data_IF_312520653289
#
_entry.id   IF_312520653289
#
_cell.length_a   1.000
_cell.length_b   1.000
_cell.length_c   1.000
_cell.angle_alpha   90.00
_cell.angle_beta   90.00
_cell.angle_gamma   90.00
#
_symmetry.space_group_name_H-M   'P 1'
#
loop_
_entity.id
_entity.type
_entity.pdbx_description
1 polymer ?
#
# COMPACT_ATOMS: atom_id res chain seq x y z
N UNK A 1 43.95 -44.09 -48.86
CA UNK A 1 44.37 -42.80 -48.86
C UNK A 1 43.91 -42.05 -48.41
N UNK A 2 44.07 -41.13 -48.21
CA UNK A 2 43.03 -39.82 -47.20
C UNK A 2 43.02 -38.52 -48.83
N UNK A 3 42.25 -38.49 -48.71
CA UNK A 3 41.28 -37.41 -49.04
C UNK A 3 40.52 -36.12 -48.21
N UNK A 4 41.17 -35.68 -47.04
CA UNK A 4 41.23 -34.55 -46.58
C UNK A 4 41.60 -33.12 -46.81
N UNK A 5 41.04 -32.27 -47.84
CA UNK A 5 41.25 -31.42 -48.70
C UNK A 5 41.15 -30.18 -46.98
N UNK A 6 42.09 -29.49 -46.95
CA UNK A 6 42.44 -28.03 -46.22
C UNK A 6 41.27 -27.03 -46.33
N UNK A 7 40.03 -27.54 -45.21
CA UNK A 7 39.78 -25.93 -45.53
C UNK A 7 41.03 -24.99 -44.94
N UNK A 8 40.47 -23.58 -45.57
CA UNK A 8 41.57 -22.58 -45.33
C UNK A 8 41.34 -21.98 -43.52
N UNK A 9 42.41 -21.77 -43.00
CA UNK A 9 41.76 -21.00 -41.41
C UNK A 9 40.86 -19.59 -41.59
N UNK A 10 41.29 -18.89 -42.95
CA UNK A 10 40.07 -17.86 -42.94
C UNK A 10 38.66 -18.17 -42.83
N UNK A 11 38.45 -19.39 -43.69
CA UNK A 11 36.64 -20.00 -43.89
C UNK A 11 36.31 -20.61 -42.41
N UNK A 12 37.40 -21.13 -41.76
CA UNK A 12 36.61 -21.69 -40.49
C UNK A 12 36.50 -20.56 -39.36
N UNK A 13 37.33 -19.47 -39.22
CA UNK A 13 37.62 -17.91 -38.56
C UNK A 13 35.95 -17.33 -39.35
N UNK A 14 36.04 -17.83 -40.25
CA UNK A 14 34.44 -16.72 -40.68
C UNK A 14 33.15 -17.58 -40.15
N UNK A 15 32.89 -18.81 -40.19
CA UNK A 15 32.00 -19.08 -39.92
C UNK A 15 31.65 -19.53 -38.55
N UNK A 16 32.56 -19.76 -37.31
CA UNK A 16 32.80 -19.84 -35.81
C UNK A 16 32.14 -17.88 -35.54
N UNK A 17 32.72 -17.05 -36.36
CA UNK A 17 32.25 -15.49 -35.90
C UNK A 17 30.56 -15.43 -36.77
N UNK A 18 30.80 -16.12 -37.74
CA UNK A 18 29.08 -15.64 -38.49
C UNK A 18 28.38 -16.65 -37.36
N UNK A 19 28.51 -18.37 -37.13
CA UNK A 19 27.61 -18.97 -35.99
C UNK A 19 27.48 -18.34 -34.63
N UNK A 20 28.94 -17.20 -33.83
CA UNK A 20 28.67 -16.75 -32.22
C UNK A 20 27.90 -15.74 -32.37
N UNK A 21 27.37 -14.73 -33.82
CA UNK A 21 26.73 -13.67 -34.18
C UNK A 21 25.31 -14.25 -34.23
N UNK A 22 25.23 -15.11 -35.07
CA UNK A 22 23.95 -15.86 -34.90
C UNK A 22 23.65 -16.69 -33.76
N UNK A 23 24.13 -17.31 -32.84
CA UNK A 23 24.14 -17.24 -31.44
C UNK A 23 23.84 -16.00 -30.27
N UNK A 24 24.27 -15.09 -30.68
CA UNK A 24 24.24 -14.38 -29.75
C UNK A 24 22.94 -13.44 -29.88
N UNK A 25 22.34 -13.09 -31.13
CA UNK A 25 21.39 -13.06 -31.90
C UNK A 25 20.07 -13.47 -31.35
N UNK A 26 20.62 -14.85 -30.92
CA UNK A 26 19.26 -15.92 -30.47
C UNK A 26 19.03 -15.81 -29.42
N UNK A 27 20.30 -15.77 -28.27
CA UNK A 27 20.68 -15.40 -26.94
C UNK A 27 19.46 -13.81 -26.69
N UNK A 28 19.98 -12.95 -27.34
CA UNK A 28 19.41 -11.96 -27.04
C UNK A 28 17.29 -11.95 -27.22
N UNK A 29 17.16 -12.50 -28.66
CA UNK A 29 15.75 -12.69 -28.30
C UNK A 29 15.04 -13.65 -27.53
N UNK A 30 15.77 -14.57 -26.86
CA UNK A 30 15.81 -15.39 -26.12
C UNK A 30 15.56 -14.97 -24.34
N UNK A 31 16.31 -13.81 -24.17
CA UNK A 31 15.83 -13.33 -22.93
C UNK A 31 15.20 -11.96 -23.10
N UNK A 32 14.86 -11.65 -24.10
CA UNK A 32 14.04 -10.41 -24.38
C UNK A 32 12.84 -10.49 -23.01
N UNK A 33 12.29 -9.79 -22.08
CA UNK A 33 11.66 -10.21 -20.93
C UNK A 33 10.55 -9.38 -21.79
N UNK A 34 9.44 -10.36 -22.25
CA UNK A 34 8.09 -10.05 -22.52
C UNK A 34 7.88 -9.56 -20.81
N UNK A 35 7.00 -8.10 -20.75
CA UNK A 35 6.19 -7.50 -19.90
C UNK A 35 5.11 -8.63 -19.86
N UNK A 36 5.00 -9.55 -19.10
CA UNK A 36 3.79 -10.51 -18.93
C UNK A 36 2.60 -9.46 -18.30
N UNK A 37 1.36 -9.07 -19.01
CA UNK A 37 0.62 -8.59 -18.57
C UNK A 37 -0.42 -9.30 -18.19
N UNK A 38 -0.50 -9.87 -16.87
CA UNK A 38 -0.93 -11.22 -16.05
C UNK A 38 -2.59 -10.77 -15.81
N UNK A 39 -2.59 -12.04 -15.69
CA UNK A 39 -4.65 -12.42 -15.30
C UNK A 39 -4.00 -12.86 -13.36
N UNK A 40 -3.94 -11.74 -12.37
CA UNK A 40 -3.93 -11.60 -11.18
C UNK A 40 -4.77 -12.86 -10.62
N UNK A 41 -6.32 -12.39 -10.74
CA UNK A 41 -7.04 -13.41 -10.40
C UNK A 41 -8.66 -13.54 -10.94
N UNK A 42 -9.37 -14.16 -10.71
CA UNK A 42 -10.51 -14.74 -11.27
C UNK A 42 -11.73 -15.21 -10.42
N UNK A 43 -12.98 -14.79 -11.19
CA UNK A 43 -14.30 -15.15 -10.52
C UNK A 43 -15.11 -15.58 -11.67
N UNK A 44 -15.85 -17.10 -11.34
CA UNK A 44 -16.84 -17.08 -12.10
C UNK A 44 -18.12 -17.47 -11.45
N UNK A 45 -19.09 -17.08 -11.75
CA UNK A 45 -20.53 -16.91 -10.99
C UNK A 45 -21.50 -17.44 -11.70
N UNK A 46 -22.73 -18.12 -11.60
CA UNK A 46 -23.72 -18.40 -12.82
C UNK A 46 -24.78 -16.97 -11.79
N UNK A 47 -25.59 -16.63 -12.37
CA UNK A 47 -26.10 -15.78 -11.92
C UNK A 47 -27.44 -16.55 -11.34
N UNK A 48 -28.80 -15.65 -11.13
CA UNK A 48 -30.31 -16.08 -11.45
C UNK A 48 -31.02 -16.35 -12.25
N UNK A 49 -30.31 -15.96 -13.64
CA UNK A 49 -31.06 -16.02 -14.56
C UNK A 49 -30.38 -17.27 -15.78
N UNK A 50 -29.41 -17.57 -15.26
CA UNK A 50 -28.68 -18.73 -15.62
C UNK A 50 -27.58 -18.54 -17.02
N UNK A 51 -26.75 -17.03 -16.82
CA UNK A 51 -25.90 -16.31 -17.04
C UNK A 51 -24.78 -16.85 -16.13
N UNK A 52 -23.78 -16.88 -17.12
CA UNK A 52 -22.30 -17.10 -16.42
C UNK A 52 -21.78 -15.73 -16.62
N UNK A 53 -21.07 -14.97 -15.00
CA UNK A 53 -20.66 -13.77 -15.50
C UNK A 53 -19.49 -14.41 -14.63
N UNK A 54 -18.07 -13.69 -15.58
CA UNK A 54 -16.43 -13.97 -15.02
C UNK A 54 -16.46 -12.57 -14.72
N UNK A 55 -15.51 -12.61 -13.69
CA UNK A 55 -14.98 -10.80 -13.57
C UNK A 55 -13.38 -11.56 -13.47
N UNK A 56 -12.36 -10.44 -13.52
CA UNK A 56 -10.53 -10.47 -13.74
C UNK A 56 -10.53 -9.55 -13.28
N UNK A 57 -9.29 -9.70 -12.74
CA UNK A 57 -8.64 -8.78 -12.29
C UNK A 57 -7.12 -8.96 -12.72
N UNK A 58 -6.73 -7.24 -13.85
CA UNK A 58 -5.00 -7.86 -14.33
C UNK A 58 -4.23 -6.93 -13.70
N UNK A 59 -2.67 -7.20 -14.03
CA UNK A 59 -1.51 -6.18 -13.93
C UNK A 59 -2.12 -5.52 -12.86
N UNK A 60 -2.12 -5.89 -11.70
CA UNK A 60 -2.66 -5.42 -10.28
C UNK A 60 -1.39 -5.14 -9.37
N UNK A 61 -1.05 -3.28 -9.30
CA UNK A 61 -0.01 -2.95 -8.92
C UNK A 61 -0.19 -1.85 -7.39
N UNK A 62 0.32 -2.13 -6.34
CA UNK A 62 0.14 -1.08 -5.04
C UNK A 62 1.86 -0.89 -5.00
N UNK A 63 2.04 0.60 -5.23
CA UNK A 63 3.05 0.96 -4.80
C UNK A 63 2.89 2.26 -3.73
N UNK A 64 3.85 1.61 -2.79
CA UNK A 64 3.98 2.35 -1.45
C UNK A 64 5.32 3.32 -1.65
N UNK A 65 5.02 4.34 -1.16
CA UNK A 65 5.70 5.50 -1.56
C UNK A 65 6.21 6.32 -0.03
N UNK A 66 7.10 6.82 0.06
CA UNK A 66 7.68 7.31 1.33
C UNK A 66 6.20 8.81 1.20
N UNK A 67 5.58 8.66 2.42
CA UNK A 67 4.38 9.95 2.63
C UNK A 67 5.21 11.41 2.55
N UNK A 68 4.01 12.37 1.79
CA UNK A 68 4.70 13.51 1.30
C UNK A 68 4.34 14.16 2.95
N UNK A 69 3.73 14.19 3.78
CA UNK A 69 3.35 14.50 4.99
C UNK A 69 5.01 14.40 6.15
N UNK A 70 5.89 13.56 5.54
CA UNK A 70 6.52 12.81 6.24
C UNK A 70 6.22 12.47 7.79
N UNK A 71 5.06 12.37 7.82
CA UNK A 71 4.57 11.64 9.22
C UNK A 71 4.68 9.89 9.38
N UNK A 72 5.47 9.35 10.37
CA UNK A 72 5.84 8.13 10.34
C UNK A 72 4.88 7.15 10.54
N UNK A 73 3.53 7.95 11.14
CA UNK A 73 2.27 7.26 11.00
C UNK A 73 1.29 7.18 9.61
N UNK A 74 1.76 7.84 8.90
CA UNK A 74 1.01 7.90 7.53
C UNK A 74 1.65 7.11 6.79
N UNK A 75 0.73 6.12 5.61
CA UNK A 75 0.78 5.37 4.44
C UNK A 75 0.42 5.78 3.37
N UNK A 76 1.32 6.00 2.30
CA UNK A 76 0.80 6.77 0.91
C UNK A 76 1.00 5.81 -0.41
N UNK A 77 -0.01 5.57 -1.17
CA UNK A 77 0.36 4.34 -2.29
C UNK A 77 -0.24 4.61 -3.39
N UNK A 78 0.02 4.42 -4.45
CA UNK A 78 -0.64 4.55 -5.79
C UNK A 78 -0.76 3.16 -6.52
N UNK A 79 -2.57 3.23 -6.73
CA UNK A 79 -2.98 1.96 -6.95
C UNK A 79 -3.40 1.67 -8.86
N UNK A 80 -2.42 0.64 -9.03
CA UNK A 80 -2.81 0.45 -10.98
C UNK A 80 -3.15 -0.91 -11.17
N UNK A 81 -4.03 -0.95 -12.06
CA UNK A 81 -4.55 -2.47 -12.50
C UNK A 81 -5.71 -2.15 -13.41
N UNK A 82 -6.20 -3.02 -14.28
CA UNK A 82 -7.42 -3.53 -15.01
C UNK A 82 -8.74 -4.54 -14.23
N UNK A 83 -9.69 -3.75 -14.60
CA UNK A 83 -10.54 -5.15 -14.22
C UNK A 83 -11.21 -5.55 -15.44
N UNK A 84 -11.76 -6.83 -15.45
CA UNK A 84 -12.07 -7.24 -17.04
C UNK A 84 -13.92 -8.06 -16.51
N UNK A 85 -14.83 -7.59 -17.22
CA UNK A 85 -15.88 -8.64 -17.36
C UNK A 85 -16.37 -9.57 -18.41
N UNK A 86 -16.74 -10.76 -18.28
CA UNK A 86 -17.35 -11.60 -19.46
C UNK A 86 -18.76 -11.88 -18.94
N UNK A 87 -19.53 -12.01 -19.33
CA UNK A 87 -21.15 -12.20 -19.41
C UNK A 87 -20.79 -13.38 -20.66
N UNK A 88 -21.69 -14.80 -20.28
CA UNK A 88 -22.20 -15.34 -20.93
C UNK A 88 -23.87 -16.43 -20.91
N UNK A 89 -24.41 -16.69 -22.37
CA UNK A 89 -25.44 -17.38 -21.54
C UNK A 89 -27.01 -16.60 -22.49
N UNK A 90 -28.23 -17.21 -21.60
CA UNK A 90 -29.13 -16.08 -22.44
C UNK A 90 -29.07 -14.72 -22.40
N UNK A 91 -29.35 -13.81 -23.19
CA UNK A 91 -29.23 -12.39 -22.71
C UNK A 91 -27.73 -11.27 -22.38
N UNK A 92 -27.19 -12.36 -22.74
CA UNK A 92 -25.53 -11.51 -22.61
C UNK A 92 -25.30 -9.80 -23.00
N UNK A 93 -25.96 -10.18 -23.93
CA UNK A 93 -25.80 -9.12 -25.04
C UNK A 93 -26.62 -7.40 -24.46
N UNK A 94 -27.35 -8.03 -23.69
CA UNK A 94 -28.02 -7.20 -23.25
C UNK A 94 -27.98 -6.70 -21.60
N UNK A 95 -26.69 -7.35 -21.13
CA UNK A 95 -26.25 -7.29 -19.66
C UNK A 95 -26.29 -5.58 -19.88
N UNK A 96 -26.55 -5.43 -18.41
CA UNK A 96 -26.11 -3.95 -17.52
C UNK A 96 -25.97 -4.14 -16.21
N UNK A 97 -24.86 -3.61 -15.48
CA UNK A 97 -24.37 -3.90 -14.74
C UNK A 97 -23.41 -2.51 -14.07
N UNK A 98 -22.68 -2.98 -12.96
CA UNK A 98 -21.32 -1.40 -12.49
C UNK A 98 -20.21 -2.62 -12.40
N UNK A 99 -19.01 -2.16 -12.74
CA UNK A 99 -17.29 -2.77 -12.84
C UNK A 99 -16.87 -1.67 -11.79
N UNK A 100 -16.21 -2.12 -10.72
CA UNK A 100 -15.53 -1.62 -9.55
C UNK A 100 -14.64 -2.54 -9.65
N UNK A 101 -13.01 -1.44 -8.90
CA UNK A 101 -12.07 -1.98 -8.90
C UNK A 101 -11.53 -1.15 -7.63
N UNK A 102 -11.25 -2.10 -6.51
CA UNK A 102 -10.62 -0.83 -5.20
C UNK A 102 -9.87 -2.39 -4.30
N UNK A 103 -9.53 -1.73 -3.40
CA UNK A 103 -9.29 -2.46 -1.93
C UNK A 103 -9.86 -2.68 -0.31
N UNK A 104 -9.34 -3.71 0.06
CA UNK A 104 -9.73 -3.04 1.55
C UNK A 104 -8.66 -2.92 2.22
N UNK A 105 -8.27 -2.00 3.49
CA UNK A 105 -7.39 -1.39 4.26
C UNK A 105 -7.82 -1.89 5.41
N UNK A 106 -7.23 -2.17 6.03
CA UNK A 106 -7.03 -2.52 7.75
C UNK A 106 -6.10 -2.70 8.18
N UNK A 107 -5.56 -1.73 9.74
CA UNK A 107 -4.95 -1.81 10.38
C UNK A 107 -5.13 -2.07 12.09
N UNK A 108 -4.43 -2.45 12.72
CA UNK A 108 -4.73 -3.22 14.04
C UNK A 108 -5.04 -1.81 15.13
N UNK A 109 -4.58 -0.86 14.81
CA UNK A 109 -4.06 0.38 15.73
C UNK A 109 -4.55 1.56 15.09
N UNK A 110 -5.16 2.39 16.19
CA UNK A 110 -5.04 3.51 16.00
C UNK A 110 -4.05 4.77 16.81
N UNK A 111 -2.84 5.37 16.24
CA UNK A 111 -2.11 5.98 17.13
C UNK A 111 -2.36 7.23 17.19
N UNK A 112 -2.28 8.13 18.16
CA UNK A 112 -2.35 9.68 18.58
C UNK A 112 -1.32 10.07 18.91
N UNK A 113 -0.08 11.18 18.36
CA UNK A 113 0.97 11.75 19.56
C UNK A 113 0.75 12.93 19.72
N UNK A 114 0.38 13.16 21.10
CA UNK A 114 0.60 14.97 21.62
C UNK A 114 2.02 15.07 22.32
N UNK A 115 2.21 16.19 21.80
CA UNK A 115 3.26 16.99 22.65
C UNK A 115 3.07 18.07 23.43
N UNK A 116 3.29 18.37 24.75
CA UNK A 116 2.39 18.92 25.43
C UNK A 116 3.64 20.07 26.21
N UNK A 117 4.07 21.21 26.29
CA UNK A 117 5.14 22.53 26.64
C UNK A 117 3.91 22.86 27.79
N UNK A 118 4.63 23.05 29.06
CA UNK A 118 3.48 23.63 30.28
C UNK A 118 4.60 24.48 30.67
N UNK A 119 4.21 25.77 30.34
CA UNK A 119 5.23 26.85 31.26
C UNK A 119 3.97 27.88 32.19
N UNK A 120 4.04 27.40 33.59
CA UNK A 120 3.64 28.40 34.39
C UNK A 120 4.52 29.62 35.09
N UNK A 121 4.20 30.89 34.94
CA UNK A 121 4.68 32.01 35.26
C UNK A 121 4.61 31.37 36.92
N UNK A 122 5.27 32.52 38.14
CA UNK A 122 5.81 32.20 39.11
C UNK A 122 4.25 32.36 39.52
N UNK A 123 3.78 31.93 40.86
CA UNK A 123 2.80 32.45 41.35
C UNK A 123 2.82 31.42 42.70
N UNK A 124 1.90 32.45 43.48
CA UNK A 124 1.91 32.40 45.32
C UNK A 124 0.89 32.04 46.02
N UNK A 125 -0.12 31.11 46.37
CA UNK A 125 -1.44 30.72 47.00
C UNK A 125 -0.95 30.91 48.36
N UNK A 126 -1.75 31.33 49.30
CA UNK A 126 -1.77 30.98 50.61
C UNK A 126 -2.90 30.02 51.15
N UNK A 127 -3.27 29.06 51.60
CA UNK A 127 -4.15 28.04 52.18
C UNK A 127 -4.38 27.89 53.43
N UNK A 128 -5.51 28.40 53.91
CA UNK A 128 -5.29 28.95 55.62
C UNK A 128 -6.33 27.32 55.94
N UNK A 129 -5.69 26.95 57.03
CA UNK A 129 -6.82 26.27 58.15
C UNK A 129 -5.88 24.79 57.88
N UNK A 130 -5.21 24.32 56.99
CA UNK A 130 -4.76 22.92 57.17
C UNK A 130 -3.24 23.13 57.73
N UNK A 131 -3.47 21.72 58.92
CA UNK A 131 -2.03 21.38 59.45
C UNK A 131 -1.16 21.37 58.75
N UNK A 132 0.33 21.88 58.95
CA UNK A 132 1.32 21.55 58.31
C UNK A 132 2.19 20.31 58.54
N UNK A 133 2.91 19.77 57.81
CA UNK A 133 4.38 18.55 58.39
C UNK A 133 5.28 18.80 59.51
N UNK A 134 5.49 20.40 59.28
CA UNK A 134 6.07 21.26 59.96
C UNK A 134 5.60 21.59 61.52
N UNK A 135 4.68 20.92 61.77
CA UNK A 135 3.87 21.40 63.05
C UNK A 135 3.91 22.91 63.31
N UNK A 136 2.39 22.83 62.66
CA UNK A 136 1.83 24.38 62.64
C UNK A 136 0.30 24.75 63.60
N UNK A 137 0.22 25.09 64.05
CA UNK A 137 -1.58 25.02 64.18
C UNK A 137 -2.73 25.77 63.34
N UNK A 138 -3.63 25.40 63.78
CA UNK A 138 -4.54 25.65 62.60
C UNK A 138 -4.85 27.00 61.95
N UNK A 139 -4.06 28.13 62.79
CA UNK A 139 -3.65 29.25 62.64
C UNK A 139 -2.87 29.34 61.21
N UNK A 140 -1.65 28.59 61.17
CA UNK A 140 -0.73 28.44 60.54
C UNK A 140 -0.85 28.19 59.05
N UNK A 141 -0.93 29.55 58.05
CA UNK A 141 -0.72 29.76 56.74
C UNK A 141 0.28 29.14 55.91
N UNK A 142 0.31 28.37 55.08
CA UNK A 142 1.10 28.15 54.09
C UNK A 142 1.27 28.54 52.88
N UNK A 143 2.35 28.30 51.99
CA UNK A 143 2.20 28.66 50.35
C UNK A 143 2.50 28.17 49.96
N UNK A 144 1.67 27.55 48.79
CA UNK A 144 1.71 26.50 47.49
C UNK A 144 1.99 27.81 46.28
N UNK A 145 3.34 27.22 45.66
CA UNK A 145 3.34 27.44 44.02
C UNK A 145 2.78 26.68 43.47
N UNK A 146 2.42 26.57 41.97
CA UNK A 146 2.02 25.65 41.07
C UNK A 146 3.74 25.11 40.37
N UNK A 147 4.43 24.40 39.32
CA UNK A 147 5.33 24.17 38.80
C UNK A 147 6.19 25.11 38.52
N UNK A 148 6.89 25.63 39.11
CA UNK A 148 8.32 26.48 39.12
C UNK A 148 8.75 26.40 37.90
N UNK A 149 9.44 25.23 37.33
CA UNK A 149 10.32 25.17 36.13
C UNK A 149 9.15 24.52 34.83
N UNK A 150 9.45 24.94 33.66
CA UNK A 150 8.74 24.59 32.69
C UNK A 150 8.57 22.90 32.61
N UNK A 151 7.77 22.53 32.02
CA UNK A 151 7.78 21.12 32.16
C UNK A 151 7.41 20.32 30.27
N UNK A 152 7.84 19.62 29.49
CA UNK A 152 7.08 18.82 29.16
C UNK A 152 7.20 17.57 29.11
N UNK A 153 5.65 17.41 28.20
CA UNK A 153 5.23 16.00 28.51
C UNK A 153 4.75 15.11 27.06
N UNK A 154 4.78 14.38 27.27
CA UNK A 154 4.55 12.98 25.79
C UNK A 154 3.23 12.23 26.38
N UNK A 155 2.69 12.82 25.67
CA UNK A 155 0.87 12.07 25.57
C UNK A 155 0.97 10.82 24.02
N UNK A 156 0.61 9.66 24.41
CA UNK A 156 0.71 8.44 23.55
C UNK A 156 -0.55 8.14 23.79
N UNK A 157 -1.45 8.09 22.93
CA UNK A 157 -2.88 7.13 23.02
C UNK A 157 -3.10 6.58 21.85
N UNK A 158 -2.65 5.32 22.10
CA UNK A 158 -2.87 3.73 21.37
C UNK A 158 -4.49 3.41 21.86
N UNK A 159 -4.77 3.41 20.89
CA UNK A 159 -6.52 3.02 20.52
C UNK A 159 -6.90 1.53 19.72
N UNK A 160 -7.58 0.24 19.37
CA UNK A 160 -8.18 -0.19 18.59
C UNK A 160 -8.03 0.63 17.39
N UNK A 161 -7.64 -0.31 16.42
CA UNK A 161 -7.81 0.48 14.93
C UNK A 161 -9.66 0.31 14.61
N UNK A 162 -9.68 1.44 13.45
CA UNK A 162 -11.08 0.88 12.59
C UNK A 162 -11.34 0.31 12.31
N UNK A 163 -11.06 -0.99 12.30
CA UNK A 163 -11.79 -1.87 11.34
C UNK A 163 -11.00 -1.91 10.15
N UNK A 164 -11.78 -2.79 8.77
CA UNK A 164 -11.88 -3.01 7.39
C UNK A 164 -12.87 -1.94 7.09
N UNK A 165 -11.75 -1.12 6.04
CA UNK A 165 -12.36 -0.06 5.40
C UNK A 165 -11.91 -0.43 3.57
N UNK A 166 -13.52 -0.06 2.97
CA UNK A 166 -12.88 -0.77 1.29
C UNK A 166 -13.65 0.83 0.90
N UNK A 167 -12.64 1.05 -0.85
CA UNK A 167 -12.27 1.83 -0.81
C UNK A 167 -12.41 1.87 -2.29
N UNK A 168 -13.67 1.88 -3.41
CA UNK A 168 -13.68 1.69 -4.44
C UNK A 168 -12.51 2.84 -5.18
N UNK A 169 -11.64 2.53 -6.04
CA UNK A 169 -10.59 3.46 -7.28
C UNK A 169 -11.29 3.90 -8.50
N UNK A 170 -12.61 2.93 -8.99
CA UNK A 170 -13.55 3.68 -10.08
C UNK A 170 -14.85 2.37 -9.65
N UNK A 171 -15.66 3.14 -9.64
CA UNK A 171 -17.38 2.54 -10.23
C UNK A 171 -17.57 2.98 -11.00
N UNK A 172 -18.26 1.90 -12.39
CA UNK A 172 -18.74 2.73 -13.66
C UNK A 172 -19.75 1.83 -14.10
N UNK A 173 -20.83 2.39 -14.77
CA UNK A 173 -21.95 1.42 -15.42
C UNK A 173 -21.17 0.89 -16.69
N UNK A 174 -21.38 -0.43 -16.93
CA UNK A 174 -21.37 -1.24 -17.87
C UNK A 174 -22.40 -1.79 -18.54
N UNK A 175 -22.22 -2.22 -19.67
CA UNK A 175 -23.52 -2.60 -21.12
C UNK A 175 -22.64 -3.66 -21.69
N UNK A 176 -23.23 -4.40 -22.25
CA UNK A 176 -22.72 -5.77 -23.03
C UNK A 176 -21.93 -7.19 -22.75
N UNK A 177 -21.79 -7.78 -23.54
CA UNK A 177 -21.08 -9.56 -22.72
C UNK A 177 -19.55 -9.43 -22.54
N UNK A 178 -18.87 -8.21 -22.63
CA UNK A 178 -17.29 -8.03 -22.25
C UNK A 178 -17.00 -6.33 -22.18
N UNK A 179 -16.33 -6.27 -21.15
CA UNK A 179 -15.27 -5.09 -21.16
C UNK A 179 -14.37 -5.03 -20.44
#
# INVERSE_FOLDING_TARGET
MKLLGKVSGGARRGVLAAGALVMTLVALFATAATAQAGLDDELTLVDGKGRTLRVQQWDTFLNGVFPLDRNRLTREWFHSGRAVYEVTGPGADAFEGTLELGYQVGYPWSLGVGLNFNYTTPNTSILYGIPNAFGGSPEASYIQTTNLLPSAGINVDLGNGPGIQEVATFSVAIAGPKG
#
